data_IF_129689086116
#
_entry.id   IF_129689086116
#
_cell.length_a   1.000
_cell.length_b   1.000
_cell.length_c   1.000
_cell.angle_alpha   90.00
_cell.angle_beta   90.00
_cell.angle_gamma   90.00
#
_symmetry.space_group_name_H-M   'P 1'
#
loop_
_entity.id
_entity.type
_entity.pdbx_description
1 polymer ?
#
# COMPACT_ATOMS: atom_id res chain seq x y z
N UNK A 1 -0.39 5.08 -6.22
CA UNK A 1 -0.63 4.69 -4.80
C UNK A 1 -2.23 5.01 -4.97
N UNK A 2 -2.02 3.56 -4.70
CA UNK A 2 -3.91 2.77 -5.17
C UNK A 2 -4.83 2.20 -3.97
N UNK A 3 -5.60 2.86 -3.17
CA UNK A 3 -6.07 2.33 -2.14
C UNK A 3 -7.05 1.01 -2.89
N UNK A 4 -7.28 0.03 -1.99
CA UNK A 4 -7.96 -0.45 -2.19
C UNK A 4 -8.99 -0.82 -0.69
N UNK A 5 -10.09 -0.10 -0.52
CA UNK A 5 -11.17 0.02 -0.01
C UNK A 5 -11.87 -1.29 0.37
N UNK A 6 -12.52 -1.62 1.17
CA UNK A 6 -14.22 -2.83 1.68
C UNK A 6 -13.59 -4.10 2.00
N UNK A 7 -12.14 -4.32 2.15
CA UNK A 7 -12.11 -5.37 2.44
C UNK A 7 -12.37 -5.82 3.85
N UNK A 8 -12.87 -7.44 3.97
CA UNK A 8 -13.33 -7.85 5.41
C UNK A 8 -12.18 -7.38 6.29
N UNK A 9 -13.17 -7.32 7.29
CA UNK A 9 -11.54 -6.93 8.42
C UNK A 9 -10.90 -7.85 8.76
N UNK A 10 -10.05 -8.22 8.79
CA UNK A 10 -8.60 -9.03 9.12
C UNK A 10 -7.10 -8.71 9.86
N UNK A 11 -6.73 -9.82 10.32
CA UNK A 11 -6.28 -10.04 11.46
C UNK A 11 -6.11 -9.41 12.82
N UNK A 12 -5.55 -9.40 13.51
CA UNK A 12 -5.70 -8.83 14.71
C UNK A 12 -5.62 -7.82 15.56
N UNK A 13 -5.20 -7.01 14.25
CA UNK A 13 -5.88 -5.03 14.61
C UNK A 13 -6.99 -5.25 13.16
N UNK A 14 -7.83 -6.09 12.81
CA UNK A 14 -9.31 -5.88 12.28
C UNK A 14 -8.62 -4.70 10.85
N UNK A 15 -7.67 -4.84 10.42
CA UNK A 15 -7.28 -3.96 9.28
C UNK A 15 -8.46 -4.28 8.00
N UNK A 16 -9.21 -2.93 7.35
CA UNK A 16 -10.50 -2.90 6.32
C UNK A 16 -10.08 -2.24 5.27
N UNK A 17 -9.06 -1.97 5.00
CA UNK A 17 -8.43 -1.00 3.64
C UNK A 17 -6.94 -1.16 3.33
N UNK A 18 -6.23 -1.16 2.17
CA UNK A 18 -5.06 -1.40 2.21
C UNK A 18 -4.63 -0.66 0.60
N UNK A 19 -3.14 -0.55 1.10
CA UNK A 19 -2.19 0.44 0.66
C UNK A 19 -1.44 0.39 -0.91
N UNK A 20 -1.83 -0.15 -2.24
CA UNK A 20 -0.55 -0.83 -2.97
C UNK A 20 0.37 0.78 -3.09
N UNK A 21 1.09 -0.02 -3.48
CA UNK A 21 2.49 0.53 -3.58
C UNK A 21 3.30 -0.04 -4.59
N UNK A 22 3.18 0.82 -5.80
CA UNK A 22 3.91 0.31 -6.96
C UNK A 22 5.03 1.18 -7.50
N UNK A 23 6.65 0.73 -7.04
CA UNK A 23 7.35 1.64 -7.32
C UNK A 23 7.83 0.92 -8.98
N UNK A 24 8.17 2.12 -10.33
CA UNK A 24 8.53 1.97 -10.92
C UNK A 24 9.80 1.10 -11.41
N UNK A 25 10.68 1.08 -10.70
CA UNK A 25 11.80 0.59 -10.62
C UNK A 25 11.74 -0.89 -9.81
N UNK A 26 10.97 -1.17 -9.38
CA UNK A 26 11.27 -2.49 -8.69
C UNK A 26 9.44 -3.19 -9.03
N UNK A 27 10.09 -4.49 -9.83
CA UNK A 27 8.76 -5.41 -10.29
C UNK A 27 8.00 -5.75 -9.19
N UNK A 28 8.19 -5.33 -7.69
CA UNK A 28 7.59 -6.13 -6.69
C UNK A 28 7.04 -4.67 -5.86
N UNK A 29 5.38 -5.03 -6.36
CA UNK A 29 4.22 -3.73 -5.53
C UNK A 29 4.72 -4.16 -4.45
N UNK A 30 4.19 -3.13 -3.05
CA UNK A 30 4.06 -3.63 -1.55
C UNK A 30 3.02 -3.38 -1.06
N UNK A 31 2.36 -3.86 -0.29
CA UNK A 31 0.85 -3.76 0.24
C UNK A 31 1.14 -3.16 1.92
N UNK A 32 0.30 -2.13 1.96
CA UNK A 32 0.49 -1.83 3.58
C UNK A 32 -1.00 -1.67 3.85
N UNK A 33 -1.18 -2.56 5.24
CA UNK A 33 -2.31 -2.36 6.02
C UNK A 33 -3.07 -0.99 6.60
N UNK A 34 -4.56 -0.54 6.27
CA UNK A 34 -5.11 0.11 6.92
C UNK A 34 -6.49 0.24 7.22
N UNK A 35 -7.14 0.77 8.11
CA UNK A 35 -8.07 1.27 8.28
C UNK A 35 -8.61 2.27 7.11
N UNK A 36 -10.07 2.13 6.64
CA UNK A 36 -10.86 2.93 6.02
C UNK A 36 -10.69 4.76 6.43
N UNK A 37 -10.97 4.19 7.44
CA UNK A 37 -10.91 5.69 8.60
C UNK A 37 -9.64 6.26 9.18
N UNK A 38 -8.58 5.68 8.85
CA UNK A 38 -7.35 6.15 9.41
C UNK A 38 -6.85 7.68 8.73
N UNK A 39 -6.59 8.63 9.42
CA UNK A 39 -6.21 9.67 9.10
C UNK A 39 -4.82 10.32 8.06
N UNK A 40 -4.87 11.28 8.09
CA UNK A 40 -3.67 11.52 6.57
C UNK A 40 -2.38 11.58 7.31
N UNK A 41 -2.47 11.84 8.87
CA UNK A 41 -0.54 11.39 9.20
C UNK A 41 -0.52 9.67 9.82
N UNK A 42 -1.49 9.54 10.16
CA UNK A 42 -1.27 7.96 10.34
C UNK A 42 -0.91 6.91 9.30
N UNK A 43 -1.68 7.83 8.32
CA UNK A 43 -1.14 7.21 6.72
C UNK A 43 0.02 7.95 6.24
N UNK A 44 0.61 8.61 6.84
CA UNK A 44 2.11 9.47 6.24
C UNK A 44 3.03 8.41 7.56
N UNK A 45 2.80 8.37 8.77
CA UNK A 45 3.87 7.71 9.60
C UNK A 45 3.72 5.91 9.36
N UNK A 46 2.88 5.43 9.02
CA UNK A 46 2.96 4.24 8.46
C UNK A 46 3.64 3.85 7.01
N UNK A 47 3.29 4.76 5.85
CA UNK A 47 4.68 4.72 5.34
C UNK A 47 6.05 5.30 5.46
N UNK A 48 6.54 5.99 5.90
CA UNK A 48 7.19 6.69 6.64
C UNK A 48 8.29 5.46 7.09
N UNK A 49 7.74 5.13 8.42
CA UNK A 49 8.01 3.23 9.49
C UNK A 49 7.89 2.05 8.03
N UNK A 50 7.26 1.80 7.12
CA UNK A 50 7.58 1.04 6.37
C UNK A 50 8.61 0.84 5.06
N UNK A 51 8.16 2.10 4.55
CA UNK A 51 8.60 2.55 3.03
C UNK A 51 10.47 3.18 3.35
N UNK A 52 9.82 4.57 3.69
CA UNK A 52 11.24 5.81 3.39
C UNK A 52 12.12 5.05 4.40
N UNK A 53 11.94 5.00 5.42
CA UNK A 53 12.81 4.65 6.31
C UNK A 53 13.85 3.35 5.59
N UNK A 54 13.59 2.32 4.88
CA UNK A 54 14.12 1.20 4.16
C UNK A 54 14.83 1.79 2.91
N UNK A 55 13.94 2.73 1.88
CA UNK A 55 14.11 2.77 0.87
C UNK A 55 14.82 4.34 0.65
N UNK A 56 14.99 5.29 1.86
CA UNK A 56 15.19 6.30 1.61
C UNK A 56 13.64 7.01 1.29
N UNK A 57 14.03 8.59 0.81
CA UNK A 57 12.87 9.36 0.39
C UNK A 57 12.68 9.51 -0.95
N UNK A 58 11.23 9.03 -0.92
CA UNK A 58 10.62 8.89 -2.75
C UNK A 58 10.59 9.85 -3.57
N UNK A 59 11.28 9.52 -4.80
CA UNK A 59 11.43 11.11 -5.82
C UNK A 59 10.21 11.46 -6.34
N UNK A 60 9.15 11.17 -6.97
CA UNK A 60 8.20 10.95 -7.02
C UNK A 60 7.23 10.13 -6.47
N UNK A 61 5.74 10.54 -5.75
CA UNK A 61 4.87 9.67 -5.25
C UNK A 61 3.73 10.36 -6.76
N UNK A 62 3.11 9.51 -6.99
CA UNK A 62 1.60 9.12 -8.55
C UNK A 62 0.44 8.53 -7.54
N UNK A 63 -0.26 9.13 -7.15
CA UNK A 63 -1.82 9.11 -6.51
C UNK A 63 -2.96 9.38 -6.73
N UNK A 64 -4.32 9.21 -6.73
CA UNK A 64 -4.77 9.91 -6.92
C UNK A 64 -5.20 11.06 -5.71
N UNK A 65 -6.41 11.80 -6.57
CA UNK A 65 -6.48 12.78 -5.29
C UNK A 65 -7.35 12.67 -4.16
N UNK A 66 -7.05 11.70 -3.28
CA UNK A 66 -7.23 11.31 -2.08
C UNK A 66 -6.65 12.06 -1.18
N UNK A 67 -7.92 12.91 -0.23
CA UNK A 67 -7.61 14.27 0.79
C UNK A 67 -6.48 13.55 1.92
N UNK A 68 -6.24 12.40 1.78
CA UNK A 68 -4.97 11.64 2.84
C UNK A 68 -3.80 12.22 1.91
N UNK A 69 -3.83 12.20 1.22
CA UNK A 69 -2.40 12.55 0.21
C UNK A 69 -2.29 13.96 -0.02
N UNK A 70 -3.50 14.44 -0.31
CA UNK A 70 -3.70 16.15 -0.54
C UNK A 70 -3.46 16.95 0.42
N UNK A 71 -3.59 16.51 1.54
CA UNK A 71 -3.22 16.78 2.87
C UNK A 71 -2.04 18.11 3.10
N UNK A 72 -2.26 19.21 3.86
CA UNK A 72 -1.38 20.09 4.39
C UNK A 72 0.34 19.46 4.86
N UNK A 73 -0.05 17.96 5.49
CA UNK A 73 0.85 17.41 6.21
C UNK A 73 1.83 16.55 5.22
N UNK A 74 1.03 16.28 4.14
CA UNK A 74 2.24 15.75 2.82
C UNK A 74 2.89 17.01 2.11
N UNK A 75 2.00 18.36 1.77
CA UNK A 75 2.82 19.31 0.95
C UNK A 75 4.44 19.50 1.84
N UNK A 76 4.10 19.65 3.27
CA UNK A 76 4.78 19.97 4.46
C UNK A 76 5.79 18.98 4.67
N UNK A 77 5.76 17.74 4.91
CA UNK A 77 6.71 16.70 4.48
C UNK A 77 7.11 16.31 3.24
N UNK A 78 6.75 16.74 1.91
CA UNK A 78 7.86 16.82 0.73
C UNK A 78 8.73 18.27 0.77
N UNK A 79 8.29 19.04 0.91
CA UNK A 79 9.33 20.45 1.46
C UNK A 79 10.27 19.99 2.27
N UNK A 80 10.00 19.44 3.23
CA UNK A 80 11.05 18.94 4.45
C UNK A 80 11.62 18.07 3.19
N UNK A 81 11.54 16.88 2.78
CA UNK A 81 12.70 15.90 1.79
C UNK A 81 13.30 16.83 0.49
N UNK A 82 12.65 18.28 -0.06
CA UNK A 82 13.47 18.92 -0.83
C UNK A 82 12.74 18.50 -2.25
N UNK A 83 11.75 17.90 -2.49
CA UNK A 83 11.48 17.57 -3.43
C UNK A 83 9.69 18.13 -3.76
N UNK A 84 9.53 18.33 -5.18
CA UNK A 84 8.57 19.17 -5.99
C UNK A 84 7.29 17.55 -5.59
N UNK A 85 6.22 18.02 -5.58
CA UNK A 85 5.50 17.05 -5.04
C UNK A 85 4.54 17.41 -6.63
N UNK A 86 4.61 16.28 -7.62
CA UNK A 86 3.53 16.43 -8.76
C UNK A 86 2.66 15.02 -8.21
N UNK A 87 1.31 15.74 -8.32
CA UNK A 87 0.30 14.91 -8.28
C UNK A 87 -0.26 14.96 -9.59
N UNK A 88 0.33 13.60 -10.35
CA UNK A 88 -0.55 13.20 -11.84
C UNK A 88 -1.51 12.76 -11.50
N UNK A 89 -2.24 13.41 -12.31
CA UNK A 89 -3.68 13.03 -12.34
C UNK A 89 -4.03 12.02 -12.09
N UNK A 90 -4.96 11.06 -11.34
CA UNK A 90 -5.48 9.37 -11.76
C UNK A 90 -5.65 9.80 -12.98
N UNK A 91 -5.52 8.23 -13.88
CA UNK A 91 -5.53 8.05 -15.29
C UNK A 91 -3.62 8.07 -15.54
N UNK A 92 -2.91 7.25 -15.49
CA UNK A 92 -1.63 7.03 -16.44
C UNK A 92 -1.80 5.43 -16.53
N UNK A 93 -2.15 5.26 -18.16
CA UNK A 93 -2.17 3.98 -18.41
C UNK A 93 -1.01 3.25 -18.50
N UNK A 94 -0.12 3.94 -18.32
CA UNK A 94 1.60 3.18 -18.62
C UNK A 94 1.66 2.83 -16.83
N UNK A 95 1.17 3.39 -16.02
CA UNK A 95 1.64 2.82 -14.84
C UNK A 95 0.45 1.98 -14.25
N UNK A 96 -0.29 1.93 -14.77
CA UNK A 96 -1.77 1.52 -14.35
C UNK A 96 -1.81 0.06 -14.44
N UNK A 97 -0.89 -0.69 -15.34
CA UNK A 97 -1.27 -2.15 -15.72
C UNK A 97 -1.01 -2.74 -14.73
N UNK A 98 0.63 -2.74 -14.38
CA UNK A 98 1.10 -3.57 -13.53
C UNK A 98 0.08 -3.30 -12.05
N UNK A 99 -0.08 -1.50 -11.55
CA UNK A 99 -1.03 -1.99 -10.87
C UNK A 99 -2.44 -2.34 -10.54
N UNK A 100 -2.96 -2.51 -11.69
CA UNK A 100 -4.06 -3.20 -12.03
C UNK A 100 -4.22 -4.27 -11.68
N UNK A 101 -3.06 -5.16 -12.49
CA UNK A 101 -2.73 -6.84 -12.33
C UNK A 101 -2.91 -7.25 -10.88
N UNK A 102 -2.15 -6.26 -10.08
CA UNK A 102 -1.69 -6.69 -8.83
C UNK A 102 -2.90 -6.53 -7.53
N UNK A 103 -3.99 -5.56 -8.41
CA UNK A 103 -4.56 -5.48 -7.34
C UNK A 103 -5.70 -6.53 -7.71
N UNK A 104 -5.84 -6.80 -9.11
CA UNK A 104 -6.92 -8.25 -9.25
C UNK A 104 -6.35 -9.26 -8.80
N UNK A 105 -4.96 -9.45 -8.72
CA UNK A 105 -4.48 -10.63 -7.98
C UNK A 105 -4.53 -10.49 -6.29
N UNK A 106 -4.58 -9.46 -5.61
CA UNK A 106 -5.14 -8.92 -4.29
C UNK A 106 -6.58 -9.62 -4.23
N UNK A 107 -7.19 -9.10 -5.04
CA UNK A 107 -8.77 -9.30 -4.72
C UNK A 107 -9.02 -11.41 -4.67
N UNK A 108 -8.69 -11.35 -5.94
CA UNK A 108 -8.61 -13.15 -6.16
C UNK A 108 -7.92 -13.88 -4.89
N UNK A 109 -7.05 -13.78 -4.26
CA UNK A 109 -6.69 -13.83 -3.03
C UNK A 109 -7.77 -13.98 -2.07
N UNK A 110 -8.02 -12.36 -1.27
CA UNK A 110 -8.77 -12.56 -0.84
C UNK A 110 -10.11 -13.32 -1.02
N UNK A 111 -10.59 -13.74 -2.12
CA UNK A 111 -11.89 -14.25 -2.50
C UNK A 111 -11.70 -15.59 -2.14
N UNK A 112 -10.11 -16.05 -2.26
CA UNK A 112 -10.09 -17.96 -2.70
C UNK A 112 -9.87 -18.20 -0.30
N UNK A 113 -9.28 -16.96 0.02
CA UNK A 113 -8.84 -17.12 1.85
C UNK A 113 -9.91 -17.14 2.38
N UNK A 114 -10.80 -15.98 1.65
CA UNK A 114 -12.04 -15.76 2.45
C UNK A 114 -13.34 -16.52 2.41
N UNK A 115 -13.55 -17.29 1.26
CA UNK A 115 -13.86 -18.64 1.01
C UNK A 115 -14.34 -19.56 1.94
N UNK A 116 -12.57 -20.01 1.56
CA UNK A 116 -11.91 -21.17 2.44
C UNK A 116 -11.85 -20.53 3.81
N UNK A 117 -12.68 -20.33 4.57
CA UNK A 117 -12.04 -19.79 6.10
C UNK A 117 -11.04 -20.68 6.80
N UNK A 118 -9.62 -20.63 6.49
CA UNK A 118 -8.24 -21.16 6.66
C UNK A 118 -8.17 -20.84 8.09
N UNK A 119 -8.69 -21.50 9.57
CA UNK A 119 -8.00 -21.26 10.67
C UNK A 119 -6.93 -21.44 10.53
N UNK A 120 -5.90 -19.89 10.22
CA UNK A 120 -4.46 -20.30 10.53
C UNK A 120 -3.70 -20.48 12.24
N UNK A 121 -3.79 -21.71 12.66
CA UNK A 121 -3.48 -21.47 13.92
C UNK A 121 -1.92 -21.16 13.87
N UNK A 122 -1.58 -19.82 14.58
CA UNK A 122 -0.64 -19.49 14.52
C UNK A 122 0.30 -20.24 15.90
N UNK A 123 1.25 -20.84 15.08
CA UNK A 123 1.87 -22.01 15.72
C UNK A 123 3.45 -21.41 15.34
N UNK A 124 3.91 -20.18 16.67
CA UNK A 124 5.21 -19.89 16.69
C UNK A 124 6.35 -20.17 16.04
N UNK A 125 6.92 -19.22 15.47
CA UNK A 125 8.49 -19.08 14.47
C UNK A 125 7.88 -18.75 13.47
N UNK A 126 9.01 -17.68 13.08
CA UNK A 126 10.12 -17.39 11.92
C UNK A 126 9.14 -17.67 10.53
N UNK A 127 7.93 -17.17 10.02
CA UNK A 127 8.24 -17.68 8.25
C UNK A 127 8.00 -16.53 7.77
N UNK A 128 9.78 -16.74 6.98
CA UNK A 128 10.19 -15.48 5.80
C UNK A 128 9.42 -16.81 5.31
N UNK A 129 8.23 -16.47 3.97
CA UNK A 129 7.65 -17.19 2.97
C UNK A 129 7.55 -16.28 2.21
N UNK A 130 8.57 -15.85 1.42
CA UNK A 130 8.65 -15.51 0.13
C UNK A 130 9.35 -16.76 -1.14
N UNK A 131 8.23 -17.18 -1.92
CA UNK A 131 9.03 -18.13 -2.71
C UNK A 131 10.35 -18.24 -3.17
N UNK A 132 10.90 -19.22 -2.63
CA UNK A 132 12.40 -19.71 -3.62
C UNK A 132 11.93 -20.23 -5.13
N UNK A 133 11.77 -19.50 -6.00
CA UNK A 133 12.38 -20.22 -7.08
C UNK A 133 13.48 -20.48 -7.49
N UNK A 134 13.50 -21.78 -7.70
CA UNK A 134 14.95 -22.29 -8.45
C UNK A 134 14.57 -21.99 -10.01
#
# INVERSE_FOLDING_TARGET
MYWVKALPPGGDRSYNACLLLADRYRKTPMFLPFHKDDTAMETAIMIFDNVISHTGPLKNIISDRDPKFTSALWKNLHNLFGRKLSFYTAYHPQTDVLAERMIQTLEDMVRIFGSYSPKFKYLNGFTHYWFKLK
#
